data_IF_957666961180
#
_entry.id   IF_957666961180
#
_cell.length_a   1.000
_cell.length_b   1.000
_cell.length_c   1.000
_cell.angle_alpha   90.00
_cell.angle_beta   90.00
_cell.angle_gamma   90.00
#
_symmetry.space_group_name_H-M   'P 1'
#
loop_
_entity.id
_entity.type
_entity.pdbx_description
1 polymer ?
#
# COMPACT_ATOMS: atom_id res chain seq x y z
N UNK A 1 25.59 -34.30 21.26
CA UNK A 1 24.40 -32.98 20.65
C UNK A 1 25.84 -31.57 20.12
N UNK A 2 26.41 -31.02 20.92
CA UNK A 2 27.22 -30.02 19.95
C UNK A 2 28.06 -30.38 18.53
N UNK A 3 28.31 -31.53 18.03
CA UNK A 3 28.79 -31.70 17.49
C UNK A 3 27.62 -32.05 15.96
N UNK A 4 26.47 -32.59 16.57
CA UNK A 4 25.78 -32.81 15.60
C UNK A 4 25.10 -31.78 15.16
N UNK A 5 25.03 -30.44 16.22
CA UNK A 5 24.27 -29.43 16.04
C UNK A 5 25.15 -28.76 14.91
N UNK A 6 26.19 -28.39 14.98
CA UNK A 6 27.68 -27.79 14.68
C UNK A 6 27.38 -28.25 12.83
N UNK A 7 27.36 -29.75 12.98
CA UNK A 7 27.41 -30.18 11.35
C UNK A 7 26.29 -29.86 10.67
N UNK A 8 25.16 -29.71 11.83
CA UNK A 8 23.77 -30.03 10.49
C UNK A 8 24.07 -28.32 10.50
N UNK A 9 24.40 -27.13 10.82
CA UNK A 9 24.16 -26.08 10.72
C UNK A 9 25.28 -25.48 9.67
N UNK A 10 26.71 -25.95 9.59
CA UNK A 10 27.48 -26.00 8.51
C UNK A 10 26.26 -26.93 6.95
N UNK A 11 25.69 -28.19 7.03
CA UNK A 11 25.19 -28.65 5.91
C UNK A 11 24.18 -26.86 5.59
N UNK A 12 23.26 -26.77 6.71
CA UNK A 12 22.52 -25.95 5.98
C UNK A 12 23.04 -24.32 5.53
N UNK A 13 23.97 -24.10 5.82
CA UNK A 13 24.91 -22.78 5.68
C UNK A 13 25.42 -22.97 3.67
N UNK A 14 25.76 -24.44 3.90
CA UNK A 14 26.95 -25.05 2.51
C UNK A 14 25.82 -25.01 1.58
N UNK A 15 24.20 -25.25 1.99
CA UNK A 15 22.87 -25.34 0.55
C UNK A 15 22.70 -24.16 0.81
N UNK A 16 22.63 -23.08 1.28
CA UNK A 16 22.09 -21.37 1.46
C UNK A 16 22.68 -21.46 0.16
N UNK A 17 24.67 -21.20 0.00
CA UNK A 17 24.99 -20.52 -0.54
C UNK A 17 25.24 -21.66 -1.70
N UNK A 18 24.62 -22.98 -1.88
CA UNK A 18 24.60 -23.01 -3.02
C UNK A 18 23.48 -22.59 -4.10
N UNK A 19 22.34 -22.45 -3.13
CA UNK A 19 21.13 -21.73 -3.87
C UNK A 19 21.25 -20.32 -4.25
N UNK A 20 21.77 -19.49 -3.19
CA UNK A 20 22.91 -18.84 -3.53
C UNK A 20 23.09 -17.91 -4.88
N UNK A 21 24.17 -18.72 -5.16
CA UNK A 21 25.38 -19.31 -6.19
C UNK A 21 24.20 -19.67 -7.87
N UNK A 22 22.99 -20.47 -7.18
CA UNK A 22 22.42 -20.80 -8.46
C UNK A 22 21.58 -19.55 -8.88
N UNK A 23 20.76 -18.92 -8.06
CA UNK A 23 19.98 -17.50 -8.17
C UNK A 23 20.88 -16.74 -9.15
N UNK A 24 22.15 -16.40 -8.28
CA UNK A 24 23.13 -15.10 -9.19
C UNK A 24 23.29 -15.80 -10.78
N UNK A 25 23.28 -16.98 -11.25
CA UNK A 25 23.78 -17.21 -12.39
C UNK A 25 21.90 -17.56 -13.29
N UNK A 26 21.11 -17.35 -12.43
CA UNK A 26 19.97 -17.49 -13.09
C UNK A 26 19.49 -16.07 -13.80
N UNK A 27 18.79 -15.79 -15.34
CA UNK A 27 17.96 -15.13 -15.71
C UNK A 27 17.19 -14.08 -14.62
N UNK A 28 17.52 -12.73 -14.90
CA UNK A 28 16.21 -11.68 -14.38
C UNK A 28 14.87 -11.84 -14.72
N UNK A 29 14.60 -12.86 -15.25
CA UNK A 29 13.56 -13.17 -16.25
C UNK A 29 12.62 -14.80 -15.53
N UNK A 30 13.62 -14.87 -14.72
CA UNK A 30 13.43 -16.42 -13.93
C UNK A 30 13.47 -16.14 -12.44
N UNK A 31 14.47 -14.91 -12.33
CA UNK A 31 14.83 -15.04 -10.82
C UNK A 31 13.40 -15.30 -9.78
N UNK A 32 12.52 -14.37 -10.02
CA UNK A 32 11.77 -14.22 -9.22
C UNK A 32 10.74 -15.90 -8.59
N UNK A 33 10.20 -16.59 -9.27
CA UNK A 33 9.96 -18.11 -9.72
C UNK A 33 10.59 -18.59 -8.82
N UNK A 34 11.80 -18.57 -9.17
CA UNK A 34 13.15 -19.65 -9.01
C UNK A 34 13.68 -19.30 -7.00
N UNK A 35 13.27 -18.10 -6.74
CA UNK A 35 13.55 -17.78 -5.81
C UNK A 35 12.63 -17.83 -4.61
N UNK A 36 11.29 -18.37 -5.34
CA UNK A 36 9.82 -18.45 -4.32
C UNK A 36 10.06 -20.23 -3.99
N UNK A 37 10.57 -20.50 -5.02
CA UNK A 37 10.50 -22.54 -5.32
C UNK A 37 11.32 -22.48 -4.05
N UNK A 38 12.92 -22.28 -4.52
CA UNK A 38 13.87 -22.42 -3.60
C UNK A 38 13.25 -22.27 -1.51
N UNK A 39 12.83 -21.08 -1.86
CA UNK A 39 12.04 -20.31 -0.20
C UNK A 39 10.90 -21.46 -0.05
N UNK A 40 10.23 -21.92 -0.81
CA UNK A 40 9.01 -22.43 0.10
C UNK A 40 9.46 -23.73 0.28
N UNK A 41 10.78 -24.49 -0.79
CA UNK A 41 11.42 -26.18 -0.41
C UNK A 41 12.07 -26.05 0.90
N UNK A 42 12.92 -24.81 0.93
CA UNK A 42 13.87 -24.58 2.28
C UNK A 42 13.64 -24.38 3.23
N UNK A 43 12.58 -23.47 3.58
CA UNK A 43 11.23 -23.07 4.36
C UNK A 43 10.73 -24.46 5.17
N UNK A 44 9.92 -25.11 3.87
CA UNK A 44 9.27 -26.74 4.23
C UNK A 44 10.59 -27.77 5.39
N UNK A 45 11.38 -27.77 4.35
CA UNK A 45 12.75 -28.86 4.88
C UNK A 45 13.36 -28.36 6.25
N UNK A 46 13.56 -26.87 6.54
CA UNK A 46 13.64 -26.31 8.06
C UNK A 46 12.12 -26.54 8.67
N UNK A 47 11.55 -26.42 8.29
CA UNK A 47 10.11 -26.82 9.90
C UNK A 47 10.04 -28.32 9.78
N UNK A 48 10.65 -29.22 8.85
CA UNK A 48 10.60 -30.46 9.21
C UNK A 48 12.16 -31.42 10.03
N UNK A 49 13.41 -30.51 10.01
CA UNK A 49 14.47 -30.29 10.67
C UNK A 49 14.25 -29.57 12.06
N UNK A 50 13.64 -28.92 11.99
CA UNK A 50 12.71 -28.15 13.59
C UNK A 50 12.13 -29.60 14.28
N UNK A 51 11.13 -30.24 14.07
CA UNK A 51 10.03 -31.16 14.39
C UNK A 51 10.94 -31.92 14.85
N UNK A 52 11.97 -32.56 13.74
CA UNK A 52 12.87 -33.26 14.39
C UNK A 52 13.95 -33.14 15.79
N UNK A 53 14.16 -31.99 15.54
CA UNK A 53 15.24 -31.40 16.33
C UNK A 53 14.40 -30.74 18.40
N UNK A 54 13.41 -30.83 17.98
CA UNK A 54 12.50 -30.27 19.10
C UNK A 54 12.95 -30.65 20.51
N UNK A 55 13.32 -32.49 20.17
CA UNK A 55 13.98 -32.66 21.92
C UNK A 55 15.34 -32.10 22.31
N UNK A 56 15.66 -31.75 20.66
CA UNK A 56 17.70 -31.34 20.99
C UNK A 56 16.55 -29.74 21.54
N UNK A 57 16.19 -29.09 20.52
CA UNK A 57 16.38 -27.86 21.01
C UNK A 57 15.56 -27.55 22.35
N UNK A 58 14.85 -28.52 23.39
CA UNK A 58 14.06 -28.33 24.33
C UNK A 58 15.63 -28.57 25.65
N UNK A 59 16.43 -29.60 24.88
CA UNK A 59 17.25 -30.49 26.23
C UNK A 59 18.52 -29.17 26.08
N UNK A 60 19.15 -28.85 25.05
CA UNK A 60 20.55 -27.89 25.00
C UNK A 60 19.98 -26.67 24.40
N UNK A 61 19.40 -26.18 24.11
CA UNK A 61 19.02 -24.79 23.45
C UNK A 61 18.27 -23.77 24.50
N UNK A 62 17.49 -24.16 25.32
CA UNK A 62 16.81 -23.26 26.61
C UNK A 62 17.43 -23.80 27.58
N UNK A 63 18.17 -24.11 27.97
CA UNK A 63 19.51 -24.43 29.20
C UNK A 63 20.38 -23.66 28.81
N UNK A 64 20.96 -23.04 27.73
CA UNK A 64 21.38 -21.99 27.48
C UNK A 64 20.85 -20.51 27.05
N UNK A 65 19.32 -20.36 27.31
CA UNK A 65 18.70 -18.98 27.00
C UNK A 65 19.02 -18.50 27.87
N UNK A 66 19.76 -17.23 27.99
CA UNK A 66 19.43 -15.74 29.01
C UNK A 66 18.47 -15.86 29.68
N UNK A 67 18.38 -15.68 31.03
CA UNK A 67 16.64 -15.67 31.49
C UNK A 67 16.34 -14.31 31.13
N UNK A 68 14.80 -13.82 30.99
CA UNK A 68 14.41 -12.36 30.83
C UNK A 68 15.33 -11.77 32.16
N UNK A 69 15.50 -11.94 32.98
CA UNK A 69 16.36 -11.21 34.43
C UNK A 69 18.09 -10.90 33.41
N UNK A 70 18.20 -11.56 32.54
CA UNK A 70 20.09 -10.99 32.60
C UNK A 70 19.78 -10.02 30.94
N UNK A 71 18.65 -10.69 30.23
CA UNK A 71 18.56 -9.81 28.93
C UNK A 71 17.93 -8.29 29.57
N UNK A 72 17.41 -7.54 30.61
CA UNK A 72 17.20 -6.43 31.48
C UNK A 72 18.43 -5.92 31.56
N UNK A 73 19.49 -6.73 31.98
CA UNK A 73 21.05 -5.80 32.47
C UNK A 73 22.08 -6.26 31.38
N UNK A 74 21.96 -6.83 30.21
CA UNK A 74 23.03 -7.13 29.04
C UNK A 74 21.89 -6.03 28.62
N UNK A 75 23.40 -5.48 27.36
CA UNK A 75 22.96 -4.80 26.17
C UNK A 75 22.38 -5.64 25.43
N UNK A 76 21.65 -5.78 24.26
CA UNK A 76 20.84 -6.37 22.88
C UNK A 76 22.02 -7.32 22.81
N UNK A 77 21.41 -8.68 23.12
CA UNK A 77 22.58 -9.65 22.38
C UNK A 77 22.62 -9.77 21.12
N UNK A 78 24.14 -9.67 20.37
CA UNK A 78 23.76 -9.56 19.05
C UNK A 78 23.02 -10.78 18.57
N UNK A 79 22.84 -10.80 17.60
CA UNK A 79 22.53 -12.44 16.10
C UNK A 79 23.78 -13.12 16.16
N UNK A 80 24.70 -13.18 17.00
CA UNK A 80 26.13 -13.66 16.49
C UNK A 80 25.96 -15.04 17.43
N UNK A 81 25.17 -15.18 18.82
CA UNK A 81 25.27 -16.19 19.66
C UNK A 81 24.76 -17.56 18.87
N UNK A 82 25.21 -18.09 17.92
CA UNK A 82 24.57 -19.34 17.31
C UNK A 82 24.28 -20.40 18.44
N UNK A 83 25.05 -20.46 19.30
CA UNK A 83 24.60 -21.16 20.54
C UNK A 83 23.33 -21.30 21.07
N UNK A 84 22.65 -20.21 21.20
CA UNK A 84 21.25 -19.99 21.88
C UNK A 84 20.35 -19.90 21.04
N UNK A 85 20.67 -20.43 19.75
CA UNK A 85 19.64 -20.18 18.57
C UNK A 85 18.83 -22.06 18.25
N UNK A 86 17.29 -21.60 17.99
CA UNK A 86 16.58 -22.91 17.24
C UNK A 86 16.95 -23.04 15.90
N UNK A 87 17.20 -24.37 15.43
CA UNK A 87 17.71 -24.54 14.41
C UNK A 87 17.19 -24.01 13.38
N UNK A 88 15.77 -23.74 13.74
CA UNK A 88 14.67 -23.09 12.87
C UNK A 88 15.28 -21.68 12.56
N UNK A 89 15.95 -21.00 14.16
CA UNK A 89 16.08 -19.37 13.56
C UNK A 89 17.28 -19.39 13.03
N UNK A 90 18.34 -20.60 13.05
CA UNK A 90 19.91 -20.46 12.64
C UNK A 90 19.77 -20.55 11.10
N UNK A 91 18.43 -21.34 10.15
CA UNK A 91 18.70 -21.50 9.08
C UNK A 91 17.74 -20.37 8.41
N UNK A 92 16.63 -19.66 8.92
CA UNK A 92 16.10 -18.58 9.09
C UNK A 92 17.16 -17.12 8.87
N UNK A 93 18.40 -16.96 9.62
CA UNK A 93 19.48 -16.06 9.86
C UNK A 93 20.48 -16.65 8.69
N UNK A 94 20.40 -17.62 8.31
CA UNK A 94 21.47 -18.06 7.05
C UNK A 94 20.76 -17.70 5.60
N UNK A 95 19.63 -18.05 5.42
CA UNK A 95 18.60 -17.05 4.41
C UNK A 95 18.92 -15.72 4.24
N UNK A 96 18.73 -15.19 4.73
CA UNK A 96 19.06 -13.39 5.28
C UNK A 96 20.12 -13.31 4.89
N UNK A 97 21.37 -14.19 5.64
CA UNK A 97 22.85 -13.11 5.57
C UNK A 97 23.47 -13.77 4.27
N UNK A 98 22.99 -15.06 4.04
CA UNK A 98 23.74 -15.85 2.20
C UNK A 98 23.28 -15.37 1.37
N UNK A 99 21.80 -15.47 1.38
CA UNK A 99 20.97 -15.47 0.24
C UNK A 99 20.81 -13.91 -0.36
N UNK A 100 19.28 -13.38 1.01
CA UNK A 100 18.88 -11.91 1.26
C UNK A 100 19.64 -10.84 0.39
N UNK A 101 20.45 -10.88 1.61
CA UNK A 101 21.85 -9.86 1.43
C UNK A 101 22.22 -9.51 0.44
N UNK A 102 22.51 -10.94 -0.22
CA UNK A 102 23.56 -11.24 -1.15
C UNK A 102 23.01 -10.56 -2.25
N UNK A 103 21.74 -10.85 -2.59
CA UNK A 103 21.12 -10.73 -4.29
C UNK A 103 19.65 -9.78 -3.94
N UNK A 104 19.98 -8.92 -2.68
CA UNK A 104 18.83 -7.76 -2.97
C UNK A 104 18.59 -6.55 -3.83
N UNK A 105 19.72 -6.41 -4.16
CA UNK A 105 19.62 -5.48 -5.21
C UNK A 105 19.12 -5.47 -6.50
N UNK A 106 19.26 -7.09 -6.90
CA UNK A 106 18.68 -7.46 -8.04
C UNK A 106 16.78 -7.96 -7.87
N UNK A 107 16.96 -8.42 -6.54
CA UNK A 107 15.36 -8.93 -5.97
C UNK A 107 14.78 -7.86 -6.20
N UNK A 108 15.20 -6.81 -5.53
CA UNK A 108 14.43 -5.41 -5.86
C UNK A 108 14.02 -4.78 -6.95
N UNK A 109 15.39 -4.87 -8.01
CA UNK A 109 15.10 -4.47 -9.61
C UNK A 109 13.72 -5.24 -9.79
N UNK A 110 13.72 -6.62 -9.67
CA UNK A 110 12.74 -7.63 -10.68
C UNK A 110 11.76 -7.56 -9.80
N UNK A 111 11.06 -6.85 -8.42
CA UNK A 111 10.02 -6.76 -8.20
C UNK A 111 9.45 -5.89 -8.43
N UNK A 112 9.81 -4.83 -8.99
CA UNK A 112 9.98 -3.41 -9.27
C UNK A 112 9.42 -3.63 -10.25
N UNK A 113 9.92 -4.38 -11.77
CA UNK A 113 9.74 -4.50 -13.36
C UNK A 113 8.28 -4.76 -12.87
N UNK A 114 8.08 -5.88 -12.05
CA UNK A 114 7.10 -6.89 -12.11
C UNK A 114 5.60 -6.11 -11.38
N UNK A 115 5.71 -5.03 -10.77
CA UNK A 115 5.18 -4.01 -10.55
C UNK A 115 4.61 -2.97 -11.63
N UNK A 116 5.31 -2.66 -12.28
CA UNK A 116 5.22 -2.06 -13.68
C UNK A 116 4.76 -2.43 -14.76
N UNK A 117 5.14 -4.01 -15.25
CA UNK A 117 4.40 -4.61 -15.63
C UNK A 117 3.24 -4.80 -15.57
N UNK A 118 2.56 -4.82 -14.17
CA UNK A 118 1.30 -5.38 -13.70
C UNK A 118 0.34 -3.71 -14.23
N UNK A 119 1.02 -2.93 -13.92
CA UNK A 119 0.61 -1.34 -14.70
C UNK A 119 0.20 -1.48 -16.15
N UNK A 120 1.03 -1.66 -16.31
CA UNK A 120 0.78 -2.02 -17.88
C UNK A 120 -0.05 -3.11 -19.05
N UNK A 121 -0.16 -3.76 -17.73
CA UNK A 121 -1.07 -5.00 -18.30
C UNK A 121 -0.32 -6.25 -18.88
N UNK A 122 1.27 -6.16 -18.42
CA UNK A 122 1.81 -7.22 -19.41
C UNK A 122 2.14 -7.99 -18.45
N UNK A 123 1.05 -9.24 -18.71
CA UNK A 123 1.28 -10.58 -18.20
C UNK A 123 2.72 -11.15 -17.88
N UNK A 124 3.16 -10.87 -16.25
CA UNK A 124 4.56 -11.17 -16.47
C UNK A 124 4.33 -12.59 -14.93
N UNK A 125 5.79 -12.34 -14.15
CA UNK A 125 5.76 -12.91 -12.57
C UNK A 125 5.02 -12.64 -11.27
N UNK A 126 3.69 -11.95 -11.42
CA UNK A 126 3.36 -11.13 -10.21
C UNK A 126 3.05 -11.86 -9.58
N UNK A 127 2.49 -13.17 -9.75
CA UNK A 127 2.45 -14.36 -8.65
C UNK A 127 3.57 -14.29 -7.74
N UNK A 128 4.74 -14.31 -8.01
CA UNK A 128 5.54 -14.55 -7.02
C UNK A 128 5.82 -13.24 -6.40
N UNK A 129 5.19 -12.06 -6.67
CA UNK A 129 5.57 -11.18 -5.40
C UNK A 129 4.95 -11.24 -4.35
N UNK A 130 3.61 -11.73 -3.66
CA UNK A 130 3.61 -11.64 -2.35
C UNK A 130 4.34 -13.00 -2.12
N UNK A 131 4.77 -14.05 -2.52
CA UNK A 131 5.09 -15.06 -1.67
C UNK A 131 6.25 -14.75 -1.20
N UNK A 132 7.25 -14.11 -2.52
CA UNK A 132 8.51 -12.83 -1.88
C UNK A 132 8.46 -12.18 -1.22
N UNK A 133 7.78 -11.36 -0.90
CA UNK A 133 7.45 -10.67 0.16
C UNK A 133 7.15 -11.34 1.61
N UNK A 134 6.33 -12.37 1.41
CA UNK A 134 6.12 -13.00 2.59
C UNK A 134 7.26 -13.40 3.15
N UNK A 135 8.08 -13.94 2.60
CA UNK A 135 9.36 -14.52 2.99
C UNK A 135 10.52 -13.15 3.64
N UNK A 136 10.26 -12.43 2.98
CA UNK A 136 11.71 -11.22 3.83
C UNK A 136 10.68 -10.75 5.51
N UNK A 137 8.98 -10.81 5.67
CA UNK A 137 8.58 -10.77 6.89
C UNK A 137 9.22 -12.37 7.90
N UNK A 138 8.72 -13.41 7.28
CA UNK A 138 9.12 -14.52 8.02
C UNK A 138 10.92 -14.54 8.67
N UNK A 139 11.54 -14.49 7.55
CA UNK A 139 13.14 -14.13 8.08
C UNK A 139 13.30 -13.10 8.99
N UNK A 140 12.49 -12.27 9.21
CA UNK A 140 12.48 -10.99 10.31
C UNK A 140 11.85 -11.50 11.53
N UNK A 141 10.88 -12.56 11.55
CA UNK A 141 10.60 -12.74 12.92
C UNK A 141 11.38 -13.55 14.12
N UNK A 142 12.44 -13.77 13.99
CA UNK A 142 13.62 -14.12 14.38
C UNK A 142 13.48 -13.10 16.18
N UNK A 143 13.05 -14.08 17.11
CA UNK A 143 13.55 -13.59 18.52
C UNK A 143 12.70 -12.05 19.14
N UNK A 144 11.50 -12.34 18.20
CA UNK A 144 10.16 -11.16 18.45
C UNK A 144 10.80 -9.90 18.16
N UNK A 145 11.89 -9.82 17.25
CA UNK A 145 11.86 -8.73 16.59
C UNK A 145 11.16 -8.66 15.45
N UNK A 146 9.94 -8.13 15.43
CA UNK A 146 9.15 -7.82 14.44
C UNK A 146 9.91 -6.99 13.65
N UNK A 147 10.41 -5.85 14.01
CA UNK A 147 10.85 -4.66 13.32
C UNK A 147 12.07 -5.08 12.29
N UNK A 148 12.18 -6.37 12.73
CA UNK A 148 13.54 -6.43 11.51
C UNK A 148 12.94 -6.98 10.31
N UNK A 149 11.88 -7.72 10.32
CA UNK A 149 11.12 -8.27 8.66
C UNK A 149 10.84 -7.02 8.06
N UNK A 150 10.31 -5.90 9.27
CA UNK A 150 9.77 -4.99 8.33
C UNK A 150 10.68 -3.90 7.84
N UNK A 151 11.89 -3.92 8.18
CA UNK A 151 13.11 -3.09 8.06
C UNK A 151 14.04 -3.99 6.64
N UNK A 152 13.75 -5.48 6.73
CA UNK A 152 14.07 -5.85 5.19
C UNK A 152 13.22 -5.74 4.02
N UNK A 153 11.63 -5.75 4.36
CA UNK A 153 10.19 -5.48 3.50
C UNK A 153 10.85 -3.75 2.94
N UNK A 154 11.53 -3.04 4.17
CA UNK A 154 11.26 -1.65 3.60
C UNK A 154 12.50 -1.56 2.59
N UNK A 155 13.69 -1.50 3.14
CA UNK A 155 14.98 -1.86 2.30
C UNK A 155 14.29 -2.48 0.89
N UNK A 156 14.16 -3.63 0.52
CA UNK A 156 14.18 -4.22 -0.69
C UNK A 156 13.11 -4.07 -0.94
N UNK A 157 11.56 -4.10 -0.52
CA UNK A 157 10.24 -3.18 -1.40
C UNK A 157 9.58 -2.09 -0.89
N UNK A 158 9.34 -1.86 0.46
CA UNK A 158 8.65 -0.74 0.45
C UNK A 158 9.38 0.89 -0.38
N UNK A 159 10.07 0.83 0.11
CA UNK A 159 11.54 2.46 -0.59
C UNK A 159 11.30 2.24 -1.79
N UNK A 160 11.93 1.64 -2.85
CA UNK A 160 11.77 1.65 -4.11
C UNK A 160 10.58 1.35 -4.89
N UNK A 161 9.66 0.76 -4.43
CA UNK A 161 8.42 1.02 -4.75
C UNK A 161 7.78 2.45 -4.21
N UNK A 162 7.58 2.78 -3.21
CA UNK A 162 7.50 4.25 -2.72
C UNK A 162 7.80 5.05 -4.01
N UNK A 163 9.41 4.88 -4.33
CA UNK A 163 10.27 6.16 -5.03
C UNK A 163 9.55 5.24 -6.84
N UNK A 164 9.67 4.57 -7.25
CA UNK A 164 8.86 3.72 -8.82
C UNK A 164 7.10 4.62 -8.65
N UNK A 165 6.48 4.53 -7.39
CA UNK A 165 4.98 4.98 -7.58
C UNK A 165 4.78 6.43 -7.56
N UNK A 166 6.04 6.94 -7.04
CA UNK A 166 5.42 8.97 -6.92
C UNK A 166 6.21 9.46 -8.07
N UNK A 167 7.15 8.55 -9.04
CA UNK A 167 7.58 9.08 -10.15
C UNK A 167 6.31 8.39 -11.69
N UNK A 168 5.66 7.65 -11.28
CA UNK A 168 4.96 6.84 -12.13
C UNK A 168 3.50 7.62 -12.24
N UNK A 169 2.96 8.21 -10.45
CA UNK A 169 1.95 8.71 -10.38
C UNK A 169 1.98 10.79 -10.99
N UNK A 170 3.69 10.93 -10.44
CA UNK A 170 3.79 12.05 -10.74
C UNK A 170 4.05 12.66 -12.65
N UNK A 171 4.17 11.95 -13.83
CA UNK A 171 4.52 11.59 -14.80
C UNK A 171 2.73 11.26 -15.31
N UNK A 172 2.25 10.21 -14.57
CA UNK A 172 0.73 10.26 -15.05
C UNK A 172 -0.32 11.73 -14.69
N UNK A 173 -0.31 12.48 -13.62
CA UNK A 173 -0.50 13.37 -13.57
C UNK A 173 -0.27 14.68 -14.50
N UNK A 174 0.83 14.81 -14.37
CA UNK A 174 1.86 15.91 -15.60
C UNK A 174 0.59 15.82 -16.93
N UNK A 175 0.90 14.15 -17.28
CA UNK A 175 0.33 14.21 -18.70
C UNK A 175 -1.14 14.40 -18.66
N UNK A 176 -2.08 13.81 -17.61
CA UNK A 176 -3.59 14.07 -17.90
C UNK A 176 -3.73 15.56 -17.28
N UNK A 177 -3.28 16.40 -16.73
CA UNK A 177 -3.54 17.55 -16.67
C UNK A 177 -3.69 18.25 -17.39
N UNK A 178 -2.23 18.11 -18.59
CA UNK A 178 -2.37 18.53 -19.67
C UNK A 178 -3.52 17.97 -21.17
N UNK A 179 -3.97 17.34 -21.16
CA UNK A 179 -4.61 16.31 -22.03
C UNK A 179 -6.09 16.21 -21.93
N UNK A 180 -6.58 16.04 -20.06
CA UNK A 180 -7.90 16.06 -20.02
C UNK A 180 -8.73 17.58 -19.12
N UNK A 181 -9.73 17.14 -19.83
CA UNK A 181 -10.51 18.17 -18.43
C UNK A 181 -10.64 17.89 -17.43
N UNK A 182 -11.09 18.86 -16.11
CA UNK A 182 -11.36 18.11 -14.83
C UNK A 182 -12.10 16.87 -14.43
N UNK A 183 -13.01 16.60 -14.78
CA UNK A 183 -14.46 15.81 -14.98
C UNK A 183 -13.19 14.57 -15.26
N UNK A 184 -12.98 14.28 -16.55
CA UNK A 184 -11.83 12.96 -16.79
C UNK A 184 -11.20 13.39 -16.01
N UNK A 185 -10.32 13.94 -15.67
CA UNK A 185 -9.11 13.82 -14.79
C UNK A 185 -9.63 13.12 -13.42
N UNK A 186 -10.78 13.63 -12.81
CA UNK A 186 -10.99 13.20 -11.75
C UNK A 186 -11.87 11.63 -12.14
N UNK A 187 -12.36 11.08 -12.98
CA UNK A 187 -12.52 9.64 -13.29
C UNK A 187 -11.80 8.92 -13.41
N UNK A 188 -10.50 9.35 -14.31
CA UNK A 188 -9.11 8.44 -14.27
C UNK A 188 -8.52 8.24 -13.37
N UNK A 189 -8.42 9.02 -11.97
CA UNK A 189 -7.55 9.40 -11.45
C UNK A 189 -9.23 8.61 -10.04
N UNK A 190 -9.91 8.16 -9.94
CA UNK A 190 -10.84 7.23 -9.06
C UNK A 190 -11.07 5.99 -9.91
N UNK A 191 -10.32 5.75 -11.39
CA UNK A 191 -9.96 4.41 -11.70
C UNK A 191 -8.63 3.91 -11.39
N UNK A 192 -7.74 4.77 -11.19
CA UNK A 192 -6.33 4.44 -10.87
C UNK A 192 -6.36 4.20 -9.69
N UNK A 193 -7.41 5.03 -8.83
CA UNK A 193 -7.70 4.47 -7.33
C UNK A 193 -7.68 3.55 -6.83
N UNK A 194 -8.64 2.71 -7.34
CA UNK A 194 -9.17 1.74 -7.33
C UNK A 194 -8.27 0.01 -7.58
N UNK A 195 -7.66 0.75 -9.14
CA UNK A 195 -6.51 -0.41 -9.53
C UNK A 195 -5.83 -0.21 -8.81
N UNK A 196 -4.91 0.55 -8.31
CA UNK A 196 -3.47 0.59 -7.21
C UNK A 196 -3.95 -0.26 -5.83
N UNK A 197 -4.87 0.16 -5.36
CA UNK A 197 -5.83 -0.61 -4.06
C UNK A 197 -6.10 -2.05 -4.61
N UNK A 198 -6.55 -2.15 -6.01
CA UNK A 198 -6.57 -3.99 -5.75
C UNK A 198 -5.17 -4.50 -5.68
N UNK A 199 -4.56 -3.98 -7.29
CA UNK A 199 -3.28 -4.36 -6.62
C UNK A 199 -2.04 -4.42 -5.56
N UNK A 200 -2.12 -3.50 -4.47
CA UNK A 200 -1.78 -3.44 -3.16
C UNK A 200 -2.24 -4.42 -2.21
N UNK A 201 -3.93 -4.87 -2.19
CA UNK A 201 -4.07 -5.75 -2.22
C UNK A 201 -3.90 -7.11 -2.13
N UNK A 202 -3.60 -7.22 -3.45
CA UNK A 202 -2.71 -8.57 -4.20
C UNK A 202 -1.67 -8.91 -3.93
N UNK A 203 -1.12 -8.12 -4.23
CA UNK A 203 0.84 -8.37 -4.01
C UNK A 203 1.44 -8.17 -2.86
N UNK A 204 1.07 -6.79 -2.10
CA UNK A 204 1.41 -6.13 -0.93
C UNK A 204 1.09 -5.12 0.03
N UNK A 205 0.16 -5.90 1.17
CA UNK A 205 -1.05 -5.60 1.55
C UNK A 205 -0.41 -4.60 2.69
N UNK A 206 1.06 -4.38 3.28
CA UNK A 206 1.83 -3.87 4.03
C UNK A 206 1.81 -2.38 3.43
N UNK A 207 2.14 -2.44 2.09
CA UNK A 207 2.13 -1.00 1.35
C UNK A 207 0.91 -0.21 1.09
N UNK A 208 -0.36 -0.65 1.09
CA UNK A 208 -1.73 -0.11 0.66
C UNK A 208 -1.50 1.51 1.28
N UNK A 209 -1.11 1.53 3.02
CA UNK A 209 -1.62 3.22 3.64
C UNK A 209 -0.44 4.06 3.05
N UNK A 210 1.02 3.78 2.67
CA UNK A 210 1.33 4.23 2.32
C UNK A 210 1.50 5.11 0.59
N UNK A 211 1.09 3.75 -0.26
CA UNK A 211 0.34 3.99 -1.67
C UNK A 211 -0.62 4.94 -1.19
N UNK A 212 -1.47 4.99 -0.60
CA UNK A 212 -2.52 5.82 -0.80
C UNK A 212 -1.85 7.02 -0.09
N UNK A 213 -1.51 7.43 0.97
CA UNK A 213 -0.69 8.32 1.18
C UNK A 213 0.21 9.21 -0.14
N UNK A 214 0.50 8.52 -0.95
CA UNK A 214 1.59 9.05 -2.03
C UNK A 214 0.30 9.53 -2.92
N UNK A 215 -0.38 8.37 -3.38
CA UNK A 215 -1.61 8.92 -4.39
C UNK A 215 -2.11 10.52 -4.01
N UNK A 216 -2.72 10.16 -2.80
CA UNK A 216 -3.41 11.38 -2.03
C UNK A 216 -2.60 12.84 -2.13
N UNK A 217 -1.02 12.38 -1.80
CA UNK A 217 -0.13 13.51 -1.95
C UNK A 217 0.10 14.42 -3.69
N UNK A 218 0.13 13.64 -4.37
CA UNK A 218 0.87 13.86 -5.65
C UNK A 218 -0.64 13.62 -6.65
N UNK A 219 -1.80 13.01 -6.87
CA UNK A 219 -2.75 13.33 -7.78
C UNK A 219 -3.86 14.17 -7.01
N UNK A 220 -3.64 14.22 -6.03
CA UNK A 220 -4.84 15.37 -5.44
C UNK A 220 -4.41 16.94 -4.77
N UNK A 221 -3.39 16.73 -3.87
CA UNK A 221 -2.92 17.79 -2.77
C UNK A 221 -2.14 18.69 -4.37
N UNK A 222 -1.21 17.99 -4.91
CA UNK A 222 -0.27 18.86 -5.88
C UNK A 222 -1.41 19.18 -6.80
N UNK A 223 -2.21 18.90 -6.92
CA UNK A 223 -2.81 19.69 -8.27
C UNK A 223 -4.68 19.88 -7.64
N UNK A 224 -4.53 20.35 -6.53
CA UNK A 224 -5.52 21.10 -5.94
C UNK A 224 -6.15 22.36 -6.73
N UNK A 225 -5.19 23.22 -7.27
CA UNK A 225 -5.42 24.87 -7.74
C UNK A 225 -6.36 24.08 -9.42
N UNK A 226 -5.47 23.55 -9.88
CA UNK A 226 -6.28 22.52 -11.12
C UNK A 226 -7.89 22.50 -11.19
N UNK A 227 -7.83 20.88 -10.11
CA UNK A 227 -9.37 20.87 -9.93
C UNK A 227 -10.58 22.10 -9.04
N UNK A 228 -9.54 22.95 -8.20
CA UNK A 228 -10.21 23.90 -7.65
C UNK A 228 -10.80 25.45 -9.15
N UNK A 229 -10.29 25.42 -9.75
CA UNK A 229 -10.36 26.32 -10.88
C UNK A 229 -11.66 25.66 -12.16
N UNK A 230 -12.17 24.62 -11.62
CA UNK A 230 -12.92 24.06 -12.24
C UNK A 230 -14.39 23.71 -11.69
N UNK A 231 -14.22 23.79 -10.13
CA UNK A 231 -15.29 23.47 -9.71
C UNK A 231 -16.80 24.44 -9.72
N UNK A 232 -16.12 25.70 -10.30
CA UNK A 232 -17.24 26.33 -10.17
C UNK A 232 -18.18 26.24 -11.49
N UNK A 233 -17.34 25.71 -12.45
CA UNK A 233 -18.59 25.40 -13.63
C UNK A 233 -19.06 24.06 -13.36
N UNK A 234 -18.49 23.12 -12.73
CA UNK A 234 -19.15 21.88 -12.56
C UNK A 234 -20.49 21.93 -11.90
N UNK A 235 -20.43 22.80 -11.07
CA UNK A 235 -21.33 23.16 -9.99
C UNK A 235 -22.51 23.85 -10.65
N UNK A 236 -22.11 24.88 -11.70
CA UNK A 236 -23.33 25.16 -12.79
C UNK A 236 -23.82 24.64 -14.00
N UNK A 237 -23.52 23.39 -14.29
CA UNK A 237 -23.58 22.71 -14.98
C UNK A 237 -24.49 21.82 -14.43
N UNK A 238 -24.82 21.66 -12.80
CA UNK A 238 -25.51 20.82 -11.87
C UNK A 238 -25.77 19.24 -12.57
N UNK A 239 -24.02 18.81 -12.66
CA UNK A 239 -23.43 17.43 -13.03
C UNK A 239 -23.35 16.88 -11.84
N UNK A 240 -24.27 16.38 -11.44
CA UNK A 240 -24.37 15.36 -9.84
C UNK A 240 -23.41 14.22 -9.97
N UNK A 241 -23.01 13.43 -11.31
CA UNK A 241 -22.00 12.63 -11.30
C UNK A 241 -20.67 13.18 -11.69
N UNK A 242 -20.00 14.52 -11.97
CA UNK A 242 -18.92 14.85 -11.60
C UNK A 242 -18.65 15.21 -10.06
N UNK A 243 -19.58 16.16 -9.61
CA UNK A 243 -19.21 16.54 -8.37
C UNK A 243 -19.34 15.25 -7.18
N UNK A 244 -19.79 14.20 -7.58
CA UNK A 244 -20.08 13.24 -6.64
C UNK A 244 -18.47 12.40 -6.49
N UNK A 245 -17.77 12.40 -7.83
CA UNK A 245 -16.80 11.84 -8.36
C UNK A 245 -15.74 12.47 -7.50
N UNK A 246 -15.74 14.10 -7.94
CA UNK A 246 -14.66 14.92 -7.16
C UNK A 246 -14.78 15.20 -5.49
N UNK A 247 -16.19 15.31 -5.11
CA UNK A 247 -16.20 14.84 -3.62
C UNK A 247 -15.64 13.67 -3.14
N UNK A 248 -15.69 12.57 -3.52
CA UNK A 248 -14.83 11.07 -3.51
C UNK A 248 -13.18 11.26 -3.41
N UNK A 249 -13.16 12.07 -4.41
CA UNK A 249 -11.34 12.18 -4.88
C UNK A 249 -10.96 13.42 -3.75
N UNK A 250 -11.91 14.19 -3.25
CA UNK A 250 -10.87 15.56 -2.24
C UNK A 250 -11.59 14.94 -0.60
N UNK A 251 -12.89 14.23 -0.20
CA UNK A 251 -12.95 13.58 0.89
C UNK A 251 -11.85 13.40 1.73
N UNK A 252 -10.64 12.27 1.46
CA UNK A 252 -10.49 11.57 2.22
C UNK A 252 -8.98 12.62 3.45
N UNK A 253 -9.10 13.77 2.52
CA UNK A 253 -8.23 14.74 3.31
C UNK A 253 -8.62 15.90 3.60
N UNK A 254 -9.91 15.97 3.61
CA UNK A 254 -10.81 17.43 3.83
C UNK A 254 -10.33 18.43 2.98
N UNK A 255 -10.01 17.93 1.52
CA UNK A 255 -9.81 18.99 1.12
C UNK A 255 -11.06 19.77 0.17
N UNK A 256 -12.47 19.62 0.72
CA UNK A 256 -13.54 20.40 0.31
C UNK A 256 -13.96 21.69 0.67
N UNK A 257 -13.29 22.55 1.04
CA UNK A 257 -13.46 23.80 1.46
C UNK A 257 -13.89 24.46 0.23
N UNK A 258 -13.35 24.48 -0.95
CA UNK A 258 -13.99 25.61 -1.97
C UNK A 258 -15.08 24.74 -2.61
N UNK A 259 -14.92 23.58 -2.93
CA UNK A 259 -16.30 22.77 -2.86
C UNK A 259 -17.50 23.27 -2.52
N UNK A 260 -17.14 22.91 -1.25
CA UNK A 260 -18.08 23.78 -0.34
C UNK A 260 -19.04 25.01 -0.42
N UNK A 261 -17.28 25.68 -0.13
CA UNK A 261 -17.98 27.80 -0.73
C UNK A 261 -18.50 27.58 -2.03
N UNK A 262 -18.17 26.94 -2.98
CA UNK A 262 -19.02 26.93 -4.53
C UNK A 262 -20.12 26.82 -4.51
N UNK A 263 -20.60 25.49 -3.83
CA UNK A 263 -21.75 25.05 -3.88
C UNK A 263 -22.89 26.21 -2.85
N UNK A 264 -22.30 26.03 -1.49
CA UNK A 264 -22.61 27.45 -0.94
C UNK A 264 -23.19 28.50 -1.57
N UNK A 265 -22.66 29.19 -2.31
CA UNK A 265 -22.79 30.37 -3.13
C UNK A 265 -23.87 30.16 -4.31
N UNK A 266 -23.73 28.84 -4.92
CA UNK A 266 -24.92 28.59 -6.09
C UNK A 266 -26.23 28.06 -5.11
N UNK A 267 -26.25 27.73 -3.39
CA UNK A 267 -27.36 27.41 -3.03
C UNK A 267 -28.11 29.06 -2.57
N UNK A 268 -27.46 30.01 -2.72
CA UNK A 268 -27.77 30.79 -1.97
C UNK A 268 -28.09 32.06 -3.07
N UNK A 269 -27.62 32.08 -4.71
CA UNK A 269 -27.70 32.28 -5.77
C UNK A 269 -29.24 31.96 -5.83
N UNK A 270 -29.50 30.43 -6.34
CA UNK A 270 -30.37 29.83 -6.57
C UNK A 270 -31.86 30.79 -5.98
N UNK A 271 -31.53 31.14 -4.56
CA UNK A 271 -32.63 30.79 -3.73
C UNK A 271 -32.87 32.69 -4.01
N UNK A 272 -32.03 33.42 -3.71
CA UNK A 272 -31.91 35.06 -4.64
C UNK A 272 -32.91 35.41 -5.67
N UNK A 273 -32.81 34.18 -6.80
CA UNK A 273 -33.35 34.18 -7.83
C UNK A 273 -34.92 33.62 -7.50
N UNK A 274 -35.09 32.51 -6.85
CA UNK A 274 -36.44 32.30 -6.50
C UNK A 274 -36.98 33.23 -5.71
N UNK A 275 -36.69 33.99 -5.23
CA UNK A 275 -37.14 35.08 -4.11
C UNK A 275 -37.10 36.61 -5.15
N UNK A 276 -36.29 36.58 -6.34
CA UNK A 276 -36.54 37.68 -7.27
C UNK A 276 -37.47 37.35 -7.94
N UNK A 277 -38.32 36.26 -8.76
CA UNK A 277 -39.32 36.19 -8.87
C UNK A 277 -40.39 35.78 -8.78
N UNK A 278 -40.51 35.87 -7.20
CA UNK A 278 -41.79 36.41 -6.79
C UNK A 278 -43.04 37.23 -7.55
N UNK A 279 -44.31 36.67 -7.62
CA UNK A 279 -45.17 37.52 -8.03
C UNK A 279 -45.69 38.67 -7.20
N UNK A 280 -45.64 39.75 -7.90
CA UNK A 280 -45.78 41.12 -6.95
C UNK A 280 -47.21 41.55 -6.41
N UNK A 281 -47.90 40.58 -6.68
CA UNK A 281 -49.49 40.58 -6.31
C UNK A 281 -49.52 39.68 -4.41
N UNK A 282 -49.34 40.65 -3.65
CA UNK A 282 -49.57 40.72 -1.71
C UNK A 282 -50.38 39.71 -1.20
N UNK A 283 -51.71 39.13 -1.96
CA UNK A 283 -52.06 37.80 -1.35
C UNK A 283 -51.76 37.07 -2.06
N UNK A 284 -51.13 36.53 -3.23
CA UNK A 284 -50.58 35.38 -3.76
C UNK A 284 -48.85 34.98 -3.28
N UNK A 285 -48.37 36.33 -3.27
CA UNK A 285 -46.73 36.22 -2.86
C UNK A 285 -46.43 35.06 -1.48
N UNK A 286 -47.56 35.21 -0.46
CA UNK A 286 -46.92 34.15 0.84
C UNK A 286 -46.96 33.02 0.42
N UNK A 287 -47.77 32.39 -0.18
CA UNK A 287 -48.01 31.19 -0.71
C UNK A 287 -47.08 30.62 -1.23
N UNK A 288 -46.68 31.25 -2.58
CA UNK A 288 -45.51 31.15 -3.32
C UNK A 288 -44.26 31.22 -2.88
N UNK A 289 -43.87 32.21 -1.98
CA UNK A 289 -42.94 32.02 -1.53
C UNK A 289 -42.78 30.95 -0.45
N UNK A 290 -43.67 30.49 0.25
CA UNK A 290 -43.42 28.96 1.07
C UNK A 290 -43.48 27.86 0.59
N UNK A 291 -44.15 27.71 -1.12
CA UNK A 291 -44.11 26.44 -1.53
C UNK A 291 -42.87 26.78 -2.52
N UNK A 292 -42.48 28.28 -2.94
CA UNK A 292 -41.01 27.87 -3.55
C UNK A 292 -39.77 27.55 -2.73
N UNK A 293 -39.79 28.03 -1.29
CA UNK A 293 -38.39 27.63 -0.36
C UNK A 293 -38.79 26.04 -0.24
N UNK A 294 -39.80 25.30 -0.19
CA UNK A 294 -39.79 24.31 0.46
C UNK A 294 -39.53 23.15 -0.70
N UNK A 295 -39.80 23.74 -2.08
CA UNK A 295 -39.71 22.83 -3.29
C UNK A 295 -38.19 23.27 -3.42
N UNK A 296 -37.59 23.96 -3.32
CA UNK A 296 -35.93 24.32 -3.42
C UNK A 296 -34.86 23.76 -2.02
N UNK A 297 -35.78 23.87 -0.96
CA UNK A 297 -35.09 23.07 0.21
C UNK A 297 -35.16 21.40 -0.31
N UNK A 298 -36.28 21.07 -0.96
CA UNK A 298 -36.26 19.77 -0.51
C UNK A 298 -35.33 19.45 -2.42
N UNK A 299 -35.42 19.91 -3.57
CA UNK A 299 -34.36 19.83 -4.41
C UNK A 299 -33.01 19.52 -3.86
N UNK A 300 -32.48 20.63 -3.51
CA UNK A 300 -30.94 20.77 -2.39
C UNK A 300 -30.76 19.67 -1.59
N UNK A 301 -32.05 19.25 -0.85
CA UNK A 301 -31.60 18.32 0.44
C UNK A 301 -31.27 16.61 -0.62
N UNK A 302 -31.92 16.29 -1.72
CA UNK A 302 -32.18 15.27 -2.59
C UNK A 302 -30.83 15.43 -3.17
N UNK A 303 -30.41 16.55 -3.92
CA UNK A 303 -29.32 16.72 -4.39
C UNK A 303 -27.68 16.16 -3.25
N UNK A 304 -28.30 16.81 -2.31
CA UNK A 304 -26.98 16.54 -1.24
C UNK A 304 -26.58 14.96 -0.63
N UNK A 305 -27.64 14.05 -0.54
CA UNK A 305 -27.97 12.90 -0.51
C UNK A 305 -27.44 12.30 -1.52
N UNK A 306 -27.70 12.64 -3.19
CA UNK A 306 -27.57 11.90 -4.30
C UNK A 306 -25.54 11.88 -4.21
N UNK A 307 -24.87 13.21 -4.15
CA UNK A 307 -23.39 13.85 -4.84
C UNK A 307 -22.91 13.66 -3.22
N UNK A 308 -23.25 13.79 -2.17
CA UNK A 308 -22.11 13.78 -0.90
C UNK A 308 -22.86 12.57 -0.24
N UNK A 309 -23.08 11.80 -0.42
CA UNK A 309 -23.61 10.88 0.65
C UNK A 309 -24.21 11.15 1.82
N UNK A 310 -25.32 11.97 1.57
CA UNK A 310 -25.50 13.01 2.84
C UNK A 310 -25.18 13.03 3.61
N UNK A 311 -23.59 13.57 3.49
CA UNK A 311 -22.61 14.15 4.58
C UNK A 311 -21.80 15.66 3.87
#
# INVERSE_FOLDING_TARGET
ASTLYKSTTTLISERVEEIASELEMTSDCDLLPMYVKYWELYHRGLTYLDILYRYMNTQHVKNLRPSEADMCYGAALPMADQHTMEILEVGLAFWRLYLIDYIKTRLSACLMREVLNDRLGICGQHNSIHPCLASFLRVGELRNFDKAGMEIYNQIFQNPLNDATRSFYSQWACQRESELGCAQYVTEALALRTEEHNRAMQYYKCSILPIQSLFQEIIVEQRLNFLNMNIRHVIAEEDKSNLRNLFRLLSPNNLCSELLHCFGEHVRTSILEAISNLPKDSSLTQVHFIESLLSLRSRFLDYIDDVFDGK
#
